data_IF_941816051051
#
_entry.id   IF_941816051051
#
_cell.length_a   1.000
_cell.length_b   1.000
_cell.length_c   1.000
_cell.angle_alpha   90.00
_cell.angle_beta   90.00
_cell.angle_gamma   90.00
#
_symmetry.space_group_name_H-M   'P 1'
#
loop_
_entity.id
_entity.type
_entity.pdbx_description
1 polymer ?
#
# COMPACT_ATOMS: atom_id res chain seq x y z
N UNK A 1 30.75 -51.06 -11.47
CA UNK A 1 31.72 -50.13 -10.78
C UNK A 1 31.54 -48.29 -11.29
N UNK A 2 31.19 -47.70 -10.12
CA UNK A 2 30.43 -46.31 -10.52
C UNK A 2 31.78 -45.47 -11.34
N UNK A 3 30.78 -44.30 -11.76
CA UNK A 3 31.44 -42.90 -12.10
C UNK A 3 30.46 -41.87 -12.70
N UNK A 4 29.74 -41.40 -11.75
CA UNK A 4 28.96 -40.20 -11.88
C UNK A 4 30.16 -38.99 -11.95
N UNK A 5 29.61 -38.40 -12.97
CA UNK A 5 30.62 -36.31 -12.76
C UNK A 5 29.63 -35.40 -12.62
N UNK A 6 30.12 -34.86 -11.84
CA UNK A 6 29.22 -34.05 -10.84
C UNK A 6 28.97 -32.86 -11.96
N UNK A 7 27.16 -32.22 -11.92
CA UNK A 7 27.00 -31.08 -11.96
C UNK A 7 27.87 -29.73 -10.94
N UNK A 8 28.48 -29.29 -11.83
CA UNK A 8 28.91 -27.93 -11.00
C UNK A 8 27.62 -26.99 -11.18
N UNK A 9 27.10 -27.05 -10.10
CA UNK A 9 26.00 -26.52 -9.48
C UNK A 9 26.90 -25.40 -8.66
N UNK A 10 27.09 -24.11 -9.37
CA UNK A 10 27.75 -22.64 -8.82
C UNK A 10 26.16 -22.30 -8.22
N UNK A 11 26.76 -22.55 -6.28
CA UNK A 11 25.83 -22.01 -5.61
C UNK A 11 26.16 -20.52 -5.50
N UNK A 12 25.62 -19.89 -6.23
CA UNK A 12 25.10 -18.01 -5.74
C UNK A 12 23.87 -18.49 -5.38
N UNK A 13 24.29 -17.91 -3.87
CA UNK A 13 23.36 -17.64 -2.78
C UNK A 13 22.33 -16.83 -3.18
N UNK A 14 21.33 -16.92 -3.91
CA UNK A 14 19.79 -15.86 -3.91
C UNK A 14 19.15 -16.29 -2.88
N UNK A 15 19.09 -15.71 -1.79
CA UNK A 15 18.19 -15.53 -0.36
C UNK A 15 16.85 -15.39 -1.30
N UNK A 16 16.19 -16.42 -1.92
CA UNK A 16 14.56 -16.03 -2.22
C UNK A 16 13.89 -15.57 -1.25
N UNK A 17 13.45 -14.01 -1.70
CA UNK A 17 13.11 -12.85 -1.00
C UNK A 17 11.02 -14.14 -1.10
N UNK A 18 11.08 -14.36 0.10
CA UNK A 18 9.61 -14.67 0.87
C UNK A 18 8.65 -13.91 1.38
N UNK A 19 7.34 -14.29 1.47
CA UNK A 19 6.18 -13.01 2.08
C UNK A 19 5.44 -14.15 2.86
N UNK A 20 5.28 -14.01 4.07
CA UNK A 20 4.38 -14.94 5.49
C UNK A 20 3.40 -15.42 4.23
N UNK A 21 2.80 -15.86 5.30
CA UNK A 21 1.02 -16.40 4.52
C UNK A 21 0.33 -15.26 4.90
N UNK A 22 -0.74 -15.33 3.28
CA UNK A 22 -1.73 -13.96 3.25
C UNK A 22 -1.14 -12.73 2.81
N UNK A 23 0.54 -13.19 2.19
CA UNK A 23 0.93 -11.89 1.61
C UNK A 23 1.23 -12.79 0.16
N UNK A 24 1.25 -11.19 -0.74
CA UNK A 24 1.58 -11.46 -1.97
C UNK A 24 3.07 -10.74 -2.22
N UNK A 25 4.07 -11.73 -2.67
CA UNK A 25 5.27 -10.71 -3.55
C UNK A 25 5.41 -9.75 -4.26
N UNK A 26 5.87 -8.62 -4.35
CA UNK A 26 6.19 -7.99 -5.41
C UNK A 26 7.05 -7.55 -5.27
N UNK A 27 8.23 -7.62 -6.38
CA UNK A 27 9.50 -6.87 -6.76
C UNK A 27 9.83 -5.90 -6.91
N UNK A 28 10.50 -4.72 -6.08
CA UNK A 28 10.48 -3.27 -6.57
C UNK A 28 11.59 -3.87 -7.07
N UNK A 29 12.25 -2.65 -7.78
CA UNK A 29 13.55 -2.71 -8.59
C UNK A 29 14.75 -2.98 -7.29
N UNK A 30 14.37 -2.11 -6.02
CA UNK A 30 16.02 -1.98 -5.01
C UNK A 30 15.62 -2.94 -4.05
N UNK A 31 14.05 -3.89 -4.09
CA UNK A 31 14.35 -4.54 -2.78
C UNK A 31 12.56 -5.34 -3.47
N UNK A 32 12.21 -6.62 -2.80
CA UNK A 32 10.91 -7.43 -2.89
C UNK A 32 10.07 -6.63 -1.58
N UNK A 33 9.15 -6.42 -1.69
CA UNK A 33 7.97 -6.12 -1.24
C UNK A 33 6.70 -6.84 -1.09
N UNK A 34 6.12 -7.55 0.35
CA UNK A 34 4.98 -8.24 0.76
C UNK A 34 4.07 -7.01 0.79
N UNK A 35 3.09 -7.45 0.09
CA UNK A 35 1.51 -7.21 -0.26
C UNK A 35 0.07 -7.85 0.11
N UNK A 36 -0.56 -6.98 0.92
CA UNK A 36 -1.25 -7.90 1.38
C UNK A 36 -2.60 -6.44 1.93
N UNK A 37 -4.32 -7.15 2.01
CA UNK A 37 -4.97 -6.25 2.69
C UNK A 37 -5.79 -6.45 3.77
N UNK A 38 -6.37 -5.78 4.57
CA UNK A 38 -6.83 -6.03 5.97
C UNK A 38 -8.42 -5.39 5.93
N UNK A 39 -9.37 -5.88 6.12
CA UNK A 39 -11.10 -5.27 6.62
C UNK A 39 -10.85 -4.65 7.50
N UNK A 40 -11.61 -3.53 7.72
CA UNK A 40 -12.11 -2.65 9.19
C UNK A 40 -13.38 -4.04 10.16
N UNK A 41 -13.15 -4.39 10.98
CA UNK A 41 -14.12 -4.85 11.82
C UNK A 41 -15.40 -4.38 12.04
N UNK A 42 -15.56 -2.61 12.07
CA UNK A 42 -16.36 -2.08 12.34
C UNK A 42 -16.83 -1.81 10.89
N UNK A 43 -17.56 -1.97 9.98
CA UNK A 43 -18.02 -1.19 8.76
C UNK A 43 -19.08 -0.57 8.77
N UNK A 44 -19.63 -0.15 10.29
CA UNK A 44 -20.07 0.80 10.48
C UNK A 44 -19.62 2.42 11.03
N UNK A 45 -18.43 2.06 11.37
CA UNK A 45 -17.63 3.24 11.80
C UNK A 45 -17.43 3.80 9.99
N UNK A 46 -18.53 5.15 10.29
CA UNK A 46 -18.16 6.14 9.07
C UNK A 46 -16.75 6.68 8.91
N UNK A 47 -15.96 6.87 10.01
CA UNK A 47 -14.90 7.69 10.17
C UNK A 47 -13.48 6.61 11.00
N UNK A 48 -12.45 6.44 9.82
CA UNK A 48 -11.30 5.70 10.38
C UNK A 48 -10.40 7.35 10.68
N UNK A 49 -9.26 6.67 11.50
CA UNK A 49 -8.29 7.49 11.90
C UNK A 49 -6.53 6.77 11.03
N UNK A 50 -5.67 7.07 11.72
CA UNK A 50 -4.38 6.57 11.39
C UNK A 50 -4.12 5.39 12.18
N UNK A 51 -4.60 5.38 13.60
CA UNK A 51 -4.18 4.44 14.23
C UNK A 51 -5.50 3.12 14.01
N UNK A 52 -6.48 3.44 13.43
CA UNK A 52 -7.10 2.48 12.83
C UNK A 52 -6.59 1.75 11.66
N UNK A 53 -5.78 2.01 10.85
CA UNK A 53 -5.73 1.99 9.43
C UNK A 53 -4.40 1.60 10.15
N UNK A 54 -3.25 2.04 11.20
CA UNK A 54 -2.04 1.08 11.67
C UNK A 54 -2.34 -0.42 12.44
N UNK A 55 -3.46 -0.60 12.97
CA UNK A 55 -3.60 -1.61 13.85
C UNK A 55 -4.50 -2.37 12.98
N UNK A 56 -4.91 -2.48 11.90
CA UNK A 56 -5.79 -2.95 10.79
C UNK A 56 -4.49 -3.73 10.03
N UNK A 57 -3.84 -3.17 9.53
CA UNK A 57 -2.06 -3.66 9.22
C UNK A 57 -1.31 -4.75 9.92
N UNK A 58 -1.15 -4.01 11.13
CA UNK A 58 -0.19 -4.39 12.01
C UNK A 58 -1.06 -6.04 13.05
N UNK A 59 -2.44 -6.07 12.56
CA UNK A 59 -3.13 -7.43 12.78
C UNK A 59 -3.13 -8.53 11.86
N UNK A 60 -2.46 -8.01 10.59
CA UNK A 60 -2.23 -9.23 9.86
C UNK A 60 -0.59 -10.01 10.08
N UNK A 61 0.48 -8.78 10.35
CA UNK A 61 1.53 -9.35 10.97
C UNK A 61 2.30 -7.87 11.44
N UNK A 62 3.03 -8.30 12.82
CA UNK A 62 3.63 -7.03 13.56
C UNK A 62 4.81 -6.09 12.54
N UNK A 63 4.69 -6.21 11.96
CA UNK A 63 5.82 -5.62 10.89
C UNK A 63 5.14 -5.05 9.52
N UNK A 64 3.94 -4.99 9.22
CA UNK A 64 3.64 -4.74 8.04
C UNK A 64 2.60 -3.35 8.93
N UNK A 65 2.43 -2.56 7.67
CA UNK A 65 1.77 -1.20 7.66
C UNK A 65 1.47 -1.02 6.46
N UNK A 66 0.46 0.44 6.36
CA UNK A 66 -0.04 0.51 5.18
C UNK A 66 1.19 0.77 4.47
N UNK A 67 0.54 0.47 3.23
CA UNK A 67 1.44 0.03 2.28
C UNK A 67 1.42 1.52 1.50
N UNK A 68 2.75 2.48 0.73
CA UNK A 68 2.15 3.16 -0.77
C UNK A 68 2.99 2.17 -2.01
N UNK A 69 3.21 2.82 -2.80
CA UNK A 69 3.29 2.43 -4.25
C UNK A 69 4.39 3.02 -5.05
N UNK A 70 4.79 2.34 -5.76
CA UNK A 70 5.78 3.45 -6.61
C UNK A 70 5.59 3.14 -8.37
N UNK A 71 4.52 2.55 -8.97
CA UNK A 71 4.37 2.10 -10.22
C UNK A 71 3.07 1.84 -9.98
N UNK A 72 2.38 1.92 -11.61
CA UNK A 72 1.06 1.24 -11.77
C UNK A 72 0.93 0.36 -12.06
N UNK A 73 1.92 -0.53 -12.23
CA UNK A 73 1.74 -1.77 -11.84
C UNK A 73 1.69 -2.56 -10.51
N UNK A 74 2.36 -2.03 -9.57
CA UNK A 74 2.22 -1.93 -8.56
C UNK A 74 0.95 -1.76 -7.36
N UNK A 75 0.63 -0.67 -8.41
CA UNK A 75 -1.22 -0.13 -8.26
C UNK A 75 -1.77 -1.51 -8.95
N UNK A 76 -1.65 -1.67 -10.03
CA UNK A 76 -2.45 -2.74 -10.54
C UNK A 76 -2.64 -4.14 -9.30
N UNK A 77 -1.02 -4.35 -8.87
CA UNK A 77 -1.09 -5.56 -8.33
C UNK A 77 -2.20 -5.43 -6.64
N UNK A 78 -1.94 -4.18 -6.31
CA UNK A 78 -2.80 -3.74 -5.21
C UNK A 78 -4.48 -4.01 -5.54
N UNK A 79 -4.57 -3.73 -6.73
CA UNK A 79 -6.25 -3.82 -7.27
C UNK A 79 -6.50 -5.13 -7.26
N UNK A 80 -5.66 -6.05 -7.97
CA UNK A 80 -5.86 -7.57 -8.03
C UNK A 80 -5.85 -8.23 -6.56
N UNK A 81 -5.14 -7.77 -5.41
CA UNK A 81 -5.38 -7.72 -4.29
C UNK A 81 -6.38 -7.86 -3.33
N UNK A 82 -7.55 -6.35 -3.93
CA UNK A 82 -8.66 -6.61 -3.21
C UNK A 82 -9.93 -6.55 -3.73
N UNK A 83 -9.71 -7.16 -5.40
CA UNK A 83 -10.45 -7.57 -6.14
C UNK A 83 -10.93 -8.57 -5.62
N UNK A 84 -10.00 -9.89 -5.26
CA UNK A 84 -10.24 -10.91 -4.74
C UNK A 84 -10.92 -10.66 -3.23
N UNK A 85 -11.27 -9.77 -2.25
CA UNK A 85 -11.95 -9.55 -1.70
C UNK A 85 -12.65 -8.96 -1.46
N UNK A 86 -13.37 -8.23 -2.29
CA UNK A 86 -14.64 -8.00 -2.87
C UNK A 86 -15.65 -8.65 -2.41
N UNK A 87 -16.37 -8.56 -1.54
CA UNK A 87 -17.75 -8.77 -1.40
C UNK A 87 -19.00 -7.62 -1.91
N UNK A 88 -20.10 -7.92 -2.22
CA UNK A 88 -21.06 -6.90 -2.56
C UNK A 88 -21.38 -5.68 -2.02
N UNK A 89 -20.21 -4.84 -0.87
CA UNK A 89 -20.57 -3.49 -0.71
C UNK A 89 -20.35 -2.88 -1.38
N UNK A 90 -21.09 -1.60 -0.65
CA UNK A 90 -21.27 -0.45 -1.68
C UNK A 90 -20.26 0.88 -1.57
N UNK A 91 -19.19 0.42 -0.86
CA UNK A 91 -17.63 1.16 -1.41
C UNK A 91 -16.93 0.14 -1.78
N UNK A 92 -16.17 0.09 -2.19
CA UNK A 92 -14.55 -0.82 -2.61
C UNK A 92 -13.21 0.46 -2.64
N UNK A 93 -13.37 1.70 -1.77
CA UNK A 93 -12.46 1.81 -1.32
C UNK A 93 -11.39 1.81 0.21
N UNK A 94 -9.85 1.29 -0.31
CA UNK A 94 -9.06 1.09 0.49
C UNK A 94 -7.95 1.92 0.97
N UNK A 95 -7.46 2.08 2.15
CA UNK A 95 -6.70 3.41 2.51
C UNK A 95 -5.31 2.68 2.10
N UNK A 96 -4.41 3.53 1.55
CA UNK A 96 -2.97 3.46 1.19
C UNK A 96 -2.10 4.13 2.10
N UNK A 97 -0.99 3.70 2.28
CA UNK A 97 -0.20 4.46 2.89
C UNK A 97 0.52 5.61 2.85
N UNK A 98 -0.23 6.52 2.54
CA UNK A 98 -0.24 8.31 2.44
C UNK A 98 -0.63 8.92 3.16
N UNK A 99 0.80 10.37 3.38
CA UNK A 99 -0.08 11.25 4.64
C UNK A 99 0.24 12.78 3.89
N UNK A 100 -0.67 13.68 4.47
CA UNK A 100 -0.06 14.93 4.09
C UNK A 100 1.49 15.33 4.43
N UNK A 101 2.23 15.78 3.26
CA UNK A 101 3.23 16.26 3.64
C UNK A 101 3.91 17.18 4.36
N UNK A 102 5.16 16.82 5.08
CA UNK A 102 5.10 17.75 7.03
C UNK A 102 5.51 19.40 6.09
N UNK A 103 5.95 19.47 4.81
CA UNK A 103 6.64 20.91 4.22
C UNK A 103 5.70 21.38 3.53
N UNK A 104 3.96 21.04 3.49
CA UNK A 104 2.89 21.88 3.14
C UNK A 104 1.90 22.16 4.62
N UNK A 105 2.67 23.16 5.27
CA UNK A 105 1.37 24.00 6.41
C UNK A 105 0.75 24.88 5.63
N UNK A 106 0.06 25.46 6.39
CA UNK A 106 -0.84 25.93 5.98
C UNK A 106 -0.30 27.64 4.95
N UNK A 107 1.20 27.88 4.96
CA UNK A 107 1.57 28.77 4.31
C UNK A 107 2.45 28.37 3.39
N UNK A 108 2.35 27.85 2.91
CA UNK A 108 3.04 27.19 1.50
C UNK A 108 2.30 26.68 0.70
N UNK A 109 2.29 27.43 -0.90
CA UNK A 109 1.43 26.27 -1.87
C UNK A 109 2.14 25.14 -2.61
N UNK A 110 1.57 24.23 -1.62
CA UNK A 110 2.19 23.25 -2.57
C UNK A 110 1.42 22.32 -3.73
N UNK A 111 2.21 22.18 -4.69
CA UNK A 111 1.74 21.63 -5.93
C UNK A 111 1.19 20.11 -5.67
N UNK A 112 -0.21 19.70 -6.02
CA UNK A 112 -0.60 18.32 -5.82
C UNK A 112 0.31 17.40 -6.10
N UNK A 113 1.15 17.38 -6.57
CA UNK A 113 2.21 16.39 -6.07
C UNK A 113 3.24 16.39 -5.34
N UNK A 114 3.53 17.32 -4.89
CA UNK A 114 3.66 17.93 -3.83
C UNK A 114 3.50 17.49 -2.04
N UNK A 115 1.91 17.70 -2.17
CA UNK A 115 1.36 17.80 -0.84
C UNK A 115 1.00 16.15 -0.37
N UNK A 116 0.96 15.12 -0.90
CA UNK A 116 1.22 14.30 -0.22
C UNK A 116 2.89 13.83 -0.06
N UNK A 117 3.38 12.55 1.25
CA UNK A 117 4.25 11.47 1.58
C UNK A 117 4.12 10.17 1.59
N UNK A 118 4.82 9.21 1.40
CA UNK A 118 4.62 8.04 2.28
C UNK A 118 4.90 7.81 3.49
N UNK A 119 4.19 7.00 4.00
CA UNK A 119 4.38 6.91 5.49
C UNK A 119 4.80 5.50 5.78
N UNK A 120 5.17 4.72 5.20
CA UNK A 120 5.46 2.78 5.16
C UNK A 120 7.10 3.31 5.42
N UNK A 121 7.78 4.44 4.80
CA UNK A 121 9.07 4.94 5.14
C UNK A 121 10.39 3.54 4.11
N UNK A 122 9.47 3.48 2.83
CA UNK A 122 10.07 2.78 1.86
C UNK A 122 9.55 2.92 0.30
N UNK A 123 8.49 3.12 0.41
CA UNK A 123 7.87 3.48 -0.93
C UNK A 123 8.22 5.14 -0.95
N UNK A 124 9.17 5.42 -2.85
CA UNK A 124 9.54 6.59 -3.13
C UNK A 124 8.81 6.90 -4.35
N UNK A 125 9.13 8.30 -4.52
CA UNK A 125 8.58 8.80 -6.07
C UNK A 125 7.40 9.04 -5.95
N UNK A 126 6.33 9.88 -7.15
CA UNK A 126 4.93 10.04 -6.98
C UNK A 126 4.26 9.66 -8.38
N UNK A 127 5.30 8.81 -8.86
CA UNK A 127 4.98 8.17 -10.79
C UNK A 127 3.77 7.71 -10.37
N UNK A 128 3.17 6.69 -9.24
CA UNK A 128 2.19 5.99 -9.25
C UNK A 128 0.67 6.72 -8.72
N UNK A 129 0.81 8.42 -8.57
CA UNK A 129 -0.13 8.86 -8.15
C UNK A 129 -1.42 9.66 -9.57
N UNK A 130 -2.34 8.85 -9.38
CA UNK A 130 -3.13 9.19 -10.54
C UNK A 130 -4.15 10.05 -9.46
N UNK A 131 -3.78 11.31 -9.94
CA UNK A 131 -4.89 12.18 -9.45
C UNK A 131 -6.14 12.77 -10.16
N UNK A 132 -7.27 12.71 -9.05
CA UNK A 132 -8.57 13.14 -9.66
C UNK A 132 -8.85 14.98 -9.53
N UNK A 133 -9.74 15.20 -10.67
CA UNK A 133 -9.49 16.89 -10.83
C UNK A 133 -10.26 17.26 -9.09
N UNK A 134 -10.42 16.57 -8.68
CA UNK A 134 -11.53 17.02 -7.61
C UNK A 134 -10.37 16.59 -5.81
N UNK A 135 -9.46 16.93 -5.94
CA UNK A 135 -8.81 16.58 -4.62
C UNK A 135 -8.79 17.99 -3.71
N UNK A 136 -9.79 17.51 -2.56
CA UNK A 136 -9.47 18.29 -1.43
C UNK A 136 -7.82 18.74 -0.78
N UNK A 137 -7.41 20.04 -0.94
CA UNK A 137 -6.03 20.16 -0.68
C UNK A 137 -6.20 21.31 0.75
N UNK A 138 -7.62 20.96 1.38
CA UNK A 138 -7.60 22.31 2.47
C UNK A 138 -7.85 21.74 3.95
N UNK A 139 -7.89 20.40 3.72
CA UNK A 139 -8.07 19.56 5.00
C UNK A 139 -6.42 18.93 5.73
N UNK A 140 -6.37 18.81 6.83
CA UNK A 140 -5.13 19.12 8.20
C UNK A 140 -4.86 17.57 7.94
N UNK A 141 -5.25 16.50 7.31
CA UNK A 141 -5.44 15.12 7.26
C UNK A 141 -5.83 14.69 6.16
N UNK A 142 -5.32 13.93 5.19
CA UNK A 142 -5.33 13.24 4.05
C UNK A 142 -4.73 11.49 3.93
N UNK A 143 -5.77 10.46 3.75
CA UNK A 143 -4.87 9.43 3.00
C UNK A 143 -5.79 9.05 1.49
N UNK A 144 -4.81 8.24 0.94
CA UNK A 144 -5.30 8.14 -0.49
C UNK A 144 -6.10 7.12 -0.48
N UNK A 145 -7.39 7.36 -0.81
CA UNK A 145 -8.29 6.05 -1.52
C UNK A 145 -7.52 5.79 -2.63
N UNK A 146 -7.14 3.53 -2.62
CA UNK A 146 -7.41 3.03 -4.08
C UNK A 146 -9.15 2.90 -3.92
N UNK A 147 -9.80 3.78 -5.43
CA UNK A 147 -10.88 3.01 -5.75
C UNK A 147 -10.96 1.61 -6.70
N UNK A 148 -11.68 0.53 -6.68
CA UNK A 148 -11.32 -0.24 -7.57
C UNK A 148 -11.97 0.24 -8.85
N UNK A 149 -11.13 -0.16 -9.66
CA UNK A 149 -11.51 1.04 -11.34
C UNK A 149 -10.11 2.04 -11.83
N UNK A 150 -8.86 1.43 -11.11
CA UNK A 150 -7.23 1.58 -11.16
C UNK A 150 -7.68 3.63 -10.89
N UNK A 151 -8.48 4.10 -10.08
CA UNK A 151 -8.51 5.70 -9.59
C UNK A 151 -8.36 6.13 -8.38
N UNK A 152 -6.92 6.83 -8.27
CA UNK A 152 -7.14 6.93 -6.43
C UNK A 152 -8.06 8.19 -6.76
N UNK A 153 -8.69 7.92 -5.63
CA UNK A 153 -9.33 9.50 -4.73
C UNK A 153 -8.25 10.12 -3.76
N UNK A 154 -8.17 10.62 -3.87
CA UNK A 154 -7.24 11.96 -2.63
C UNK A 154 -8.72 12.47 -1.45
N UNK A 155 -8.81 11.67 -0.31
CA UNK A 155 -9.62 12.04 0.63
C UNK A 155 -9.26 12.24 2.17
N UNK A 156 -9.92 13.20 3.27
CA UNK A 156 -9.55 13.16 4.45
C UNK A 156 -9.32 11.62 4.95
N UNK A 157 -8.34 11.89 5.90
CA UNK A 157 -8.22 10.27 7.05
C UNK A 157 -9.83 10.10 7.49
N UNK A 158 -10.79 11.01 7.58
CA UNK A 158 -12.04 10.65 8.16
C UNK A 158 -12.83 10.16 7.01
N UNK A 159 -12.81 9.14 6.09
CA UNK A 159 -13.46 8.80 5.12
C UNK A 159 -13.68 7.53 5.60
N UNK A 160 -15.02 6.93 4.78
CA UNK A 160 -15.47 5.29 4.94
C UNK A 160 -14.58 4.38 3.74
N UNK A 161 -13.92 3.79 4.35
CA UNK A 161 -13.28 2.99 3.44
C UNK A 161 -13.64 1.51 4.06
N UNK A 162 -13.14 0.58 3.40
CA UNK A 162 -13.57 -1.57 3.83
C UNK A 162 -12.35 -1.64 4.52
N UNK A 163 -11.16 -1.01 4.36
CA UNK A 163 -9.90 -1.46 5.23
C UNK A 163 -8.52 -0.64 4.48
N UNK A 164 -7.74 -1.03 4.51
CA UNK A 164 -6.06 -0.84 4.10
C UNK A 164 -5.33 -1.87 3.17
N UNK A 165 -4.75 -1.35 2.30
CA UNK A 165 -3.27 -1.70 1.39
C UNK A 165 -2.02 -2.11 2.77
N UNK A 166 -2.03 -3.23 2.82
CA UNK A 166 -0.77 -3.41 3.60
C UNK A 166 0.22 -4.07 3.15
N UNK A 167 1.72 -3.50 3.87
CA UNK A 167 2.73 -3.98 3.16
C UNK A 167 3.50 -4.48 4.36
N UNK A 168 5.22 -4.79 3.60
CA UNK A 168 6.72 -4.88 4.66
C UNK A 168 7.50 -5.27 3.66
N UNK A 169 8.58 -5.88 4.25
CA UNK A 169 9.62 -6.08 4.03
C UNK A 169 9.75 -7.63 3.03
N UNK A 170 10.03 -8.44 2.34
CA UNK A 170 10.33 -9.40 2.29
C UNK A 170 11.38 -10.14 2.87
N UNK A 171 11.55 -11.20 3.42
CA UNK A 171 12.56 -12.03 4.03
C UNK A 171 13.70 -12.23 3.86
#
# INVERSE_FOLDING_TARGET
MCGTKNSVETTTSSTQSSCPTGFTLFNRTTYSWCLSYCSFADQTKNIYDNDDISECCQSLNSKSKASGFQTTEELHKMNEIISDASTENAYNSYFVGAGKAAKCSSTQTCTPQDFFEWTDGHTSGTDGFVWSEDIDTTSAVYAILLISDDALSGSSINAVANGAICGMLAD
#
